data_IF_031193410007
#
_entry.id   IF_031193410007
#
_cell.length_a   1.000
_cell.length_b   1.000
_cell.length_c   1.000
_cell.angle_alpha   90.00
_cell.angle_beta   90.00
_cell.angle_gamma   90.00
#
_symmetry.space_group_name_H-M   'P 1'
#
loop_
_entity.id
_entity.type
_entity.pdbx_description
1 polymer ?
#
# COMPACT_ATOMS: atom_id res chain seq x y z
N UNK A 1 13.16 -22.89 -32.58
CA UNK A 1 12.83 -22.91 -31.39
C UNK A 1 11.21 -22.14 -31.15
N UNK A 2 10.74 -23.14 -30.64
CA UNK A 2 9.54 -22.71 -30.61
C UNK A 2 8.15 -21.22 -30.07
N UNK A 3 7.77 -20.89 -30.73
CA UNK A 3 7.14 -19.69 -30.08
C UNK A 3 6.71 -19.16 -28.56
N UNK A 4 6.25 -20.69 -28.38
CA UNK A 4 5.79 -21.04 -27.29
C UNK A 4 6.96 -21.10 -26.41
N UNK A 5 8.21 -21.46 -26.28
CA UNK A 5 8.93 -21.21 -25.65
C UNK A 5 10.06 -20.15 -25.72
N UNK A 6 9.62 -19.21 -26.40
CA UNK A 6 10.10 -17.86 -26.36
C UNK A 6 9.19 -16.88 -25.24
N UNK A 7 7.69 -17.38 -25.49
CA UNK A 7 6.63 -16.72 -24.76
C UNK A 7 7.12 -17.07 -23.19
N UNK A 8 7.17 -18.36 -22.83
CA UNK A 8 7.49 -19.35 -21.44
C UNK A 8 8.49 -18.55 -21.00
N UNK A 9 9.52 -18.71 -21.72
CA UNK A 9 10.78 -17.92 -21.31
C UNK A 9 10.77 -16.55 -20.84
N UNK A 10 10.03 -15.39 -21.45
CA UNK A 10 9.75 -14.26 -20.95
C UNK A 10 8.72 -14.29 -19.86
N UNK A 11 8.14 -15.17 -19.34
CA UNK A 11 6.73 -15.45 -18.16
C UNK A 11 7.94 -15.34 -17.16
N UNK A 12 9.08 -16.26 -17.13
CA UNK A 12 9.66 -17.19 -15.43
C UNK A 12 10.53 -16.26 -15.25
N UNK A 13 10.69 -14.79 -15.29
CA UNK A 13 11.63 -13.95 -14.50
C UNK A 13 10.62 -12.90 -14.18
N UNK A 14 9.48 -12.43 -13.16
CA UNK A 14 9.78 -11.51 -12.41
C UNK A 14 11.08 -10.43 -12.34
N UNK A 15 10.95 -9.37 -13.19
CA UNK A 15 12.04 -8.39 -12.84
C UNK A 15 12.23 -8.17 -11.55
N UNK A 16 13.78 -8.07 -11.05
CA UNK A 16 14.35 -7.76 -10.03
C UNK A 16 13.80 -6.31 -9.74
N UNK A 17 13.59 -5.84 -10.48
CA UNK A 17 13.01 -4.29 -9.40
C UNK A 17 11.94 -4.56 -9.15
N UNK A 18 11.02 -5.27 -9.69
CA UNK A 18 9.48 -5.76 -9.41
C UNK A 18 9.55 -6.03 -7.88
N UNK A 19 10.54 -7.22 -8.11
CA UNK A 19 10.94 -7.65 -6.57
C UNK A 19 11.65 -6.91 -5.41
N UNK A 20 12.44 -5.81 -5.94
CA UNK A 20 13.48 -5.04 -4.90
C UNK A 20 11.64 -4.12 -4.37
N UNK A 21 11.01 -3.49 -5.06
CA UNK A 21 10.23 -2.71 -4.92
C UNK A 21 8.90 -3.19 -4.28
N UNK A 22 8.63 -4.69 -4.33
CA UNK A 22 7.67 -5.22 -3.64
C UNK A 22 8.15 -5.17 -2.26
N UNK A 23 9.78 -6.32 -1.79
CA UNK A 23 9.93 -6.20 -1.07
C UNK A 23 10.53 -4.90 -0.13
N UNK A 24 10.78 -4.11 -1.00
CA UNK A 24 11.31 -2.39 0.01
C UNK A 24 9.87 -1.79 0.55
N UNK A 25 8.47 -2.10 -0.38
CA UNK A 25 7.26 -1.84 0.32
C UNK A 25 7.07 -2.15 1.80
N UNK A 26 6.96 -4.16 1.86
CA UNK A 26 7.30 -5.00 3.04
C UNK A 26 7.88 -4.07 4.04
N UNK A 27 9.12 -3.90 3.75
CA UNK A 27 9.76 -3.42 5.04
C UNK A 27 9.55 -1.82 5.53
N UNK A 28 8.88 -1.22 4.61
CA UNK A 28 8.63 -0.22 4.70
C UNK A 28 7.38 0.38 5.41
N UNK A 29 5.98 -0.83 5.35
CA UNK A 29 5.15 -0.55 5.96
C UNK A 29 5.12 -1.61 7.39
N UNK A 30 6.39 -2.28 7.80
CA UNK A 30 6.90 -3.30 8.66
C UNK A 30 7.22 -2.04 9.83
N UNK A 31 7.95 -0.75 9.18
CA UNK A 31 8.68 0.30 10.13
C UNK A 31 7.74 1.35 10.54
N UNK A 32 6.05 1.39 9.35
CA UNK A 32 5.31 2.39 9.92
C UNK A 32 4.65 1.90 10.27
N UNK A 33 4.18 0.34 11.04
CA UNK A 33 3.58 -0.76 11.67
C UNK A 33 4.04 -0.62 13.10
N UNK A 34 5.25 -0.58 12.99
CA UNK A 34 5.72 -0.52 14.38
C UNK A 34 5.69 1.06 15.27
N UNK A 35 5.97 1.99 13.94
CA UNK A 35 5.27 3.45 14.81
C UNK A 35 4.13 3.38 15.18
N UNK A 36 3.17 3.07 15.27
CA UNK A 36 1.89 2.76 15.48
C UNK A 36 1.35 1.85 16.95
N UNK A 37 2.72 0.58 16.54
CA UNK A 37 2.62 -0.18 18.13
C UNK A 37 3.03 -0.29 19.24
N UNK A 38 4.45 0.55 18.48
CA UNK A 38 5.07 0.58 20.06
C UNK A 38 4.99 1.88 20.17
N UNK A 39 4.13 2.16 21.95
CA UNK A 39 4.64 3.29 22.36
C UNK A 39 5.18 4.40 22.41
N UNK A 40 6.52 3.54 22.61
CA UNK A 40 7.61 4.31 22.72
C UNK A 40 8.30 4.94 21.57
N UNK A 41 7.91 4.89 20.39
CA UNK A 41 8.32 5.52 19.35
C UNK A 41 7.01 6.59 18.48
N UNK A 42 6.04 7.15 19.97
CA UNK A 42 5.13 8.45 19.32
C UNK A 42 5.78 9.62 20.01
N UNK A 43 7.17 9.75 19.47
CA UNK A 43 7.74 11.33 20.16
C UNK A 43 7.53 12.29 18.36
N UNK A 44 7.24 13.23 18.39
CA UNK A 44 7.76 14.74 17.99
C UNK A 44 8.78 13.83 16.49
N UNK A 45 10.17 13.28 16.55
CA UNK A 45 11.13 13.44 16.22
C UNK A 45 10.81 12.34 14.99
N UNK A 46 9.92 11.06 15.66
CA UNK A 46 9.60 9.66 15.38
C UNK A 46 8.73 10.17 14.07
N UNK A 47 7.56 10.95 14.70
CA UNK A 47 6.47 11.56 13.55
C UNK A 47 7.39 12.13 12.39
N UNK A 48 8.19 12.65 11.86
CA UNK A 48 8.76 13.36 10.95
C UNK A 48 9.35 11.92 10.29
N UNK A 49 9.59 11.07 10.93
CA UNK A 49 10.52 9.85 10.19
C UNK A 49 9.32 8.88 9.60
N UNK A 50 7.77 9.23 10.57
CA UNK A 50 6.71 8.16 9.66
C UNK A 50 6.53 8.67 8.92
N UNK A 51 6.37 10.12 8.49
CA UNK A 51 5.47 11.03 7.39
C UNK A 51 6.22 10.59 6.28
N UNK A 52 8.01 10.70 6.25
CA UNK A 52 8.67 10.56 5.02
C UNK A 52 8.45 9.04 4.32
N UNK A 53 8.87 8.02 5.26
CA UNK A 53 8.40 6.46 5.16
C UNK A 53 6.55 6.87 4.38
N UNK A 54 6.05 7.05 4.73
CA UNK A 54 4.73 7.77 4.11
C UNK A 54 4.61 7.41 3.30
N UNK A 55 5.33 8.79 2.54
CA UNK A 55 5.27 9.27 1.05
C UNK A 55 6.69 8.39 0.53
N UNK A 56 7.42 7.69 0.94
CA UNK A 56 8.42 6.59 0.45
C UNK A 56 7.16 5.29 0.23
N UNK A 57 6.23 5.20 1.13
CA UNK A 57 5.55 4.13 0.90
C UNK A 57 4.39 4.10 -0.30
N UNK A 58 3.64 5.28 -0.53
CA UNK A 58 2.90 5.84 -1.46
C UNK A 58 3.64 6.07 -2.79
N UNK A 59 5.11 6.26 -2.95
CA UNK A 59 5.87 6.38 -4.59
C UNK A 59 6.12 4.53 -4.17
N UNK A 60 6.46 3.85 -3.63
CA UNK A 60 6.89 2.92 -4.21
C UNK A 60 5.51 2.07 -4.43
N UNK A 61 4.40 2.15 -4.01
CA UNK A 61 3.20 1.16 -3.97
C UNK A 61 2.62 2.22 -5.88
N UNK A 62 2.70 3.15 -5.91
CA UNK A 62 2.54 3.47 -7.77
C UNK A 62 3.64 3.19 -8.45
N UNK A 63 4.91 3.04 -7.77
CA UNK A 63 5.77 2.04 -8.61
C UNK A 63 5.70 0.80 -8.83
N UNK A 64 5.09 0.29 -7.71
CA UNK A 64 4.39 -1.56 -7.96
C UNK A 64 3.77 -1.73 -8.85
N UNK A 65 2.51 -0.92 -9.14
CA UNK A 65 1.33 -0.74 -10.00
C UNK A 65 2.12 -0.57 -11.36
N UNK A 66 3.05 0.40 -11.50
CA UNK A 66 3.25 0.66 -12.88
C UNK A 66 4.40 -0.36 -13.63
N UNK A 67 5.06 -0.97 -12.60
CA UNK A 67 5.71 -1.61 -13.18
C UNK A 67 5.19 -3.31 -13.34
N UNK A 68 4.03 -3.62 -12.58
CA UNK A 68 3.32 -4.74 -12.63
C UNK A 68 2.23 -4.70 -13.84
N UNK A 69 1.99 -3.63 -14.33
CA UNK A 69 1.31 -3.09 -15.71
C UNK A 69 2.59 -3.33 -17.00
N UNK A 70 3.75 -2.45 -17.07
CA UNK A 70 4.77 -2.64 -17.97
C UNK A 70 5.08 -3.88 -18.15
N UNK A 71 5.52 -4.67 -17.05
CA UNK A 71 6.07 -6.23 -17.21
C UNK A 71 4.71 -7.07 -17.71
N UNK A 72 3.78 -6.32 -17.78
CA UNK A 72 2.31 -7.31 -18.64
C UNK A 72 2.32 -8.37 -17.47
N UNK A 73 2.38 -9.06 -16.36
CA UNK A 73 1.83 -9.44 -15.60
C UNK A 73 0.70 -9.75 -15.54
N UNK A 74 -0.21 -10.98 -15.83
CA UNK A 74 -0.69 -11.24 -16.12
C UNK A 74 -1.67 -12.77 -14.57
N UNK A 75 -3.10 -12.87 -14.48
CA UNK A 75 -3.46 -13.57 -13.84
C UNK A 75 -4.23 -13.32 -12.34
N UNK A 76 -3.63 -13.89 -11.42
CA UNK A 76 -3.70 -13.40 -9.65
C UNK A 76 -2.71 -12.66 -9.35
N UNK A 77 -1.83 -13.47 -9.61
CA UNK A 77 -0.05 -12.60 -9.50
C UNK A 77 -0.67 -10.90 -9.69
N UNK A 78 -1.08 -10.43 -10.98
CA UNK A 78 -1.35 -9.22 -11.38
C UNK A 78 -2.17 -8.32 -10.48
N UNK A 79 -3.39 -9.11 -10.02
CA UNK A 79 -4.25 -8.89 -9.10
C UNK A 79 -3.85 -8.26 -7.58
N UNK A 80 -2.81 -8.95 -7.34
CA UNK A 80 -2.35 -8.76 -5.82
C UNK A 80 -1.53 -8.35 -5.71
N UNK A 81 -0.86 -7.92 -7.19
CA UNK A 81 0.23 -6.70 -7.15
C UNK A 81 -0.62 -5.63 -6.89
N UNK A 82 -1.48 -5.54 -8.06
CA UNK A 82 -1.83 -3.88 -7.88
C UNK A 82 -2.74 -3.55 -6.83
N UNK A 83 -3.48 -4.68 -5.81
CA UNK A 83 -3.68 -4.19 -4.81
C UNK A 83 -2.95 -4.25 -3.72
N UNK A 84 -1.39 -4.61 -3.38
CA UNK A 84 -0.79 -3.81 -2.74
C UNK A 84 -0.45 -2.41 -3.22
N UNK A 85 0.06 -2.26 -4.07
CA UNK A 85 0.09 -1.33 -4.58
C UNK A 85 -0.76 0.03 -4.07
N UNK A 86 -2.12 -0.22 -4.59
CA UNK A 86 -3.10 0.43 -4.35
C UNK A 86 -3.23 0.95 -2.87
N UNK A 87 -3.32 -0.14 -1.94
CA UNK A 87 -3.45 -0.38 -0.63
C UNK A 87 -2.45 1.07 -0.23
N UNK A 88 -0.95 0.94 -0.50
CA UNK A 88 -0.01 1.62 0.06
C UNK A 88 -0.38 3.42 -0.48
N UNK A 89 -0.54 3.20 -2.04
CA UNK A 89 -0.81 4.25 -2.61
C UNK A 89 -2.36 5.48 -1.72
N UNK A 90 -2.97 4.26 -1.61
CA UNK A 90 -4.25 4.32 -0.69
C UNK A 90 -4.56 5.48 0.25
N UNK A 91 -3.48 4.76 0.79
CA UNK A 91 -3.19 4.88 2.64
C UNK A 91 -2.94 6.68 2.94
N UNK A 92 -1.80 7.39 2.05
CA UNK A 92 -1.34 8.70 1.78
C UNK A 92 -2.46 9.70 1.14
N UNK A 93 -3.35 8.91 -0.01
CA UNK A 93 -4.55 9.62 -0.33
C UNK A 93 -5.57 9.94 0.92
N UNK A 94 -6.04 8.80 1.51
CA UNK A 94 -6.83 8.94 1.79
C UNK A 94 -6.45 9.63 3.82
N UNK A 95 -5.27 10.00 3.96
CA UNK A 95 -4.94 10.55 4.82
C UNK A 95 -5.12 12.10 4.25
N UNK A 96 -4.80 12.74 3.28
CA UNK A 96 -4.63 13.93 2.64
C UNK A 96 -6.28 14.35 2.56
N UNK A 97 -6.86 13.22 1.51
CA UNK A 97 -8.69 13.24 1.99
C UNK A 97 -9.34 13.56 3.14
N UNK A 98 -9.21 13.24 4.45
CA UNK A 98 -9.49 13.04 5.63
C UNK A 98 -9.56 14.71 6.44
N UNK A 99 -8.29 14.79 5.96
CA UNK A 99 -7.44 15.98 6.47
C UNK A 99 -8.26 17.32 6.04
N UNK A 100 -8.75 17.08 4.36
CA UNK A 100 -9.05 18.11 3.64
C UNK A 100 -10.57 18.21 3.76
N UNK A 101 -11.35 17.05 3.98
CA UNK A 101 -12.80 16.82 4.54
C UNK A 101 -12.67 17.91 5.75
N UNK A 102 -12.22 16.92 6.71
CA UNK A 102 -12.57 17.48 8.31
C UNK A 102 -12.30 19.34 7.88
N UNK A 103 -11.14 19.98 7.62
CA UNK A 103 -11.00 21.29 7.51
C UNK A 103 -12.56 21.69 6.69
N UNK A 104 -12.61 21.22 5.51
CA UNK A 104 -13.64 21.63 4.66
C UNK A 104 -14.94 21.85 5.58
N UNK A 105 -15.49 21.20 6.29
CA UNK A 105 -16.43 20.96 7.17
C UNK A 105 -16.59 22.00 8.20
N UNK A 106 -15.78 22.21 9.10
CA UNK A 106 -14.79 23.15 9.33
C UNK A 106 -15.39 24.70 9.04
N UNK A 107 -14.64 25.03 8.21
CA UNK A 107 -15.04 26.11 7.21
C UNK A 107 -16.37 26.39 7.01
N UNK A 108 -17.06 25.44 6.26
CA UNK A 108 -18.40 25.62 6.21
C UNK A 108 -19.75 25.81 7.39
N UNK A 109 -19.50 24.83 7.90
CA UNK A 109 -20.16 24.67 9.19
C UNK A 109 -20.25 24.95 10.44
N UNK A 110 -19.02 25.61 10.77
CA UNK A 110 -18.51 26.20 11.82
C UNK A 110 -17.64 24.79 13.06
N UNK A 111 -16.72 25.40 13.40
CA UNK A 111 -15.81 25.19 14.39
C UNK A 111 -16.27 23.67 15.01
N UNK A 112 -17.29 24.18 15.89
CA UNK A 112 -17.62 22.68 16.78
C UNK A 112 -18.92 21.77 15.78
N UNK A 113 -18.08 22.08 14.47
CA UNK A 113 -19.34 20.93 13.37
C UNK A 113 -19.26 19.30 13.64
N UNK A 114 -17.83 18.74 13.84
CA UNK A 114 -17.50 17.54 14.30
C UNK A 114 -18.51 16.99 15.96
N UNK A 115 -17.89 17.88 16.41
CA UNK A 115 -18.82 17.68 18.29
C UNK A 115 -20.26 17.26 18.36
N UNK A 116 -21.01 18.62 17.43
CA UNK A 116 -22.58 18.60 17.48
C UNK A 116 -22.82 16.89 16.32
N UNK A 117 -22.06 16.77 15.56
CA UNK A 117 -22.54 15.42 15.11
C UNK A 117 -22.20 14.30 16.12
N UNK A 118 -21.60 14.76 16.87
CA UNK A 118 -21.15 13.52 17.93
C UNK A 118 -20.05 12.33 17.31
N UNK A 119 -19.54 12.79 15.73
CA UNK A 119 -18.24 11.61 15.51
C UNK A 119 -17.02 12.49 16.10
N UNK A 120 -17.33 13.64 16.27
CA UNK A 120 -15.53 13.95 16.52
C UNK A 120 -14.33 14.17 15.79
N UNK A 121 -14.84 13.60 14.43
CA UNK A 121 -14.01 13.32 13.72
C UNK A 121 -14.52 13.05 12.04
N UNK A 122 -13.78 13.18 10.96
CA UNK A 122 -14.17 12.79 9.65
C UNK A 122 -14.05 10.90 9.99
N UNK A 123 -14.92 10.00 9.84
CA UNK A 123 -14.52 8.75 9.99
C UNK A 123 -14.65 7.87 8.63
N UNK A 124 -14.93 8.20 7.60
CA UNK A 124 -14.52 7.13 6.65
C UNK A 124 -12.98 7.48 5.76
N UNK A 125 -12.54 8.42 5.69
CA UNK A 125 -11.47 8.44 5.14
C UNK A 125 -10.05 8.01 6.30
N UNK A 126 -10.51 8.32 7.90
CA UNK A 126 -9.85 7.87 8.89
C UNK A 126 -9.93 6.03 9.08
N UNK A 127 -11.01 5.35 8.39
CA UNK A 127 -11.25 3.66 8.63
C UNK A 127 -10.38 3.65 7.55
N UNK A 128 -10.64 4.18 6.00
CA UNK A 128 -9.45 3.81 5.15
C UNK A 128 -8.83 4.16 5.37
N UNK A 129 -7.69 4.70 5.85
CA UNK A 129 -6.96 4.40 6.33
C UNK A 129 -5.86 3.54 7.45
N UNK A 130 -6.50 3.57 8.43
CA UNK A 130 -6.22 2.77 9.53
C UNK A 130 -6.79 1.20 9.45
N UNK A 131 -7.70 0.74 8.70
CA UNK A 131 -8.16 -0.47 8.97
C UNK A 131 -8.12 -1.01 7.15
N UNK A 132 -8.76 -0.14 6.27
CA UNK A 132 -8.88 -1.08 4.80
C UNK A 132 -7.94 -1.15 4.00
N UNK A 133 -7.06 -0.03 4.30
CA UNK A 133 -5.87 -0.02 3.59
C UNK A 133 -4.81 -1.03 4.18
N UNK A 134 -4.49 -0.84 5.42
CA UNK A 134 -3.59 -2.03 5.87
C UNK A 134 -4.10 -3.33 5.51
N UNK A 135 -5.20 -3.88 5.89
CA UNK A 135 -5.53 -5.13 6.41
C UNK A 135 -5.66 -5.24 4.55
N UNK A 136 -6.06 -4.84 3.16
CA UNK A 136 -5.99 -4.96 1.75
C UNK A 136 -4.34 -5.25 1.51
N UNK A 137 -3.77 -4.40 2.47
CA UNK A 137 -2.03 -4.52 1.71
C UNK A 137 -1.55 -5.95 2.52
N UNK A 138 -1.61 -6.77 3.74
CA UNK A 138 -1.52 -7.80 3.95
C UNK A 138 -2.04 -8.70 3.02
N UNK A 139 -3.35 -8.91 2.67
CA UNK A 139 -3.66 -9.76 1.52
C UNK A 139 -3.34 -9.83 0.81
N UNK A 140 -2.95 -8.63 0.27
CA UNK A 140 -2.11 -8.51 -1.41
C UNK A 140 -1.05 -9.17 -1.30
N UNK A 141 -0.12 -8.68 -0.28
CA UNK A 141 1.46 -9.26 0.29
C UNK A 141 1.38 -10.79 0.46
N UNK A 142 0.44 -11.53 1.36
CA UNK A 142 0.25 -12.71 1.52
C UNK A 142 0.03 -13.86 0.33
N UNK A 143 -1.15 -13.18 -0.27
CA UNK A 143 -1.52 -13.68 -1.79
C UNK A 143 -0.01 -13.84 -2.79
N UNK A 144 0.37 -12.78 -2.65
CA UNK A 144 1.65 -12.17 -3.47
C UNK A 144 2.72 -13.49 -3.40
N UNK A 145 3.06 -13.54 -1.95
CA UNK A 145 4.50 -13.94 -1.30
C UNK A 145 3.69 -15.80 -1.90
N UNK A 146 2.81 -16.38 -1.47
CA UNK A 146 1.91 -17.69 -1.75
C UNK A 146 1.48 -17.86 -3.42
N UNK A 147 1.91 -17.26 -4.28
CA UNK A 147 1.91 -17.56 -5.76
C UNK A 147 3.33 -16.79 -5.66
N UNK A 148 4.54 -16.62 -5.65
CA UNK A 148 5.89 -16.35 -5.98
C UNK A 148 6.22 -17.91 -5.29
N UNK A 149 5.68 -18.54 -4.10
CA UNK A 149 6.53 -20.02 -3.82
C UNK A 149 5.64 -20.90 -4.61
N UNK A 150 4.65 -20.86 -5.07
CA UNK A 150 4.13 -21.89 -5.82
C UNK A 150 4.42 -22.13 -7.36
N UNK A 151 5.21 -20.44 -7.92
CA UNK A 151 5.35 -20.67 -9.24
C UNK A 151 6.78 -21.04 -9.11
N UNK A 152 7.78 -20.92 -8.23
CA UNK A 152 8.67 -21.38 -8.05
C UNK A 152 8.82 -23.21 -7.79
N UNK A 153 8.21 -23.65 -7.57
CA UNK A 153 7.53 -25.12 -6.92
C UNK A 153 7.50 -25.79 -8.41
N UNK A 154 7.15 -25.03 -9.23
CA UNK A 154 6.74 -25.66 -11.05
C UNK A 154 7.66 -25.68 -11.68
N UNK A 155 8.96 -24.43 -11.73
CA UNK A 155 9.84 -24.76 -12.51
C UNK A 155 10.85 -25.59 -12.07
N UNK A 156 10.66 -26.28 -10.53
CA UNK A 156 12.17 -26.88 -9.93
C UNK A 156 11.44 -28.41 -9.84
#
# INVERSE_FOLDING_TARGET
MNLLEKSQGKINNLSLTLKVIFWALVVVFIVILSYFMIPAFRTREFFRFVSIFGVIFFLLGIALIFFTIREKIKGLLKKFLILTGASAAGSLVSVFLHNIIYGLFIVLFGADFWERTGLGDEPFFFILVLIVCPIAFLVGVIASIVLFIKKKQLEG
#
